data_IF_647688803785
#
_entry.id   IF_647688803785
#
_cell.length_a   1.000
_cell.length_b   1.000
_cell.length_c   1.000
_cell.angle_alpha   90.00
_cell.angle_beta   90.00
_cell.angle_gamma   90.00
#
_symmetry.space_group_name_H-M   'P 1'
#
loop_
_entity.id
_entity.type
_entity.pdbx_description
1 polymer ?
#
# COMPACT_ATOMS: atom_id res chain seq x y z
N UNK A 1 -6.61 -11.76 -22.39
CA UNK A 1 -7.32 -10.83 -21.61
C UNK A 1 -7.41 -11.27 -20.30
N UNK A 2 -7.47 -12.48 -19.39
CA UNK A 2 -7.74 -13.08 -18.98
C UNK A 2 -6.84 -13.21 -17.80
N UNK A 3 -5.66 -13.19 -18.41
CA UNK A 3 -4.43 -13.67 -17.52
C UNK A 3 -3.45 -12.09 -17.05
N UNK A 4 -3.25 -11.22 -18.47
CA UNK A 4 -3.28 -10.38 -17.65
C UNK A 4 -3.68 -9.36 -16.29
N UNK A 5 -5.28 -9.24 -16.34
CA UNK A 5 -6.02 -8.91 -14.79
C UNK A 5 -5.99 -10.02 -13.47
N UNK A 6 -5.18 -11.30 -14.26
CA UNK A 6 -5.36 -11.95 -13.01
C UNK A 6 -4.08 -11.92 -12.76
N UNK A 7 -2.93 -11.72 -13.31
CA UNK A 7 -1.33 -11.18 -12.78
C UNK A 7 -1.51 -9.82 -11.92
N UNK A 8 -2.27 -8.76 -12.50
CA UNK A 8 -2.46 -7.66 -11.77
C UNK A 8 -3.04 -7.64 -10.40
N UNK A 9 -3.88 -8.90 -10.44
CA UNK A 9 -4.55 -8.56 -8.85
C UNK A 9 -3.70 -10.04 -8.11
N UNK A 10 -2.86 -10.50 -8.18
CA UNK A 10 -1.78 -10.78 -7.82
C UNK A 10 -0.69 -9.91 -7.47
N UNK A 11 -0.06 -9.33 -8.51
CA UNK A 11 0.47 -7.89 -8.12
C UNK A 11 0.17 -6.89 -6.88
N UNK A 12 -1.34 -6.81 -7.34
CA UNK A 12 -2.01 -5.58 -6.26
C UNK A 12 -1.98 -6.33 -4.74
N UNK A 13 -2.06 -7.67 -4.58
CA UNK A 13 -1.98 -8.41 -3.19
C UNK A 13 -0.89 -8.19 -2.87
N UNK A 14 0.88 -8.89 -3.82
CA UNK A 14 2.01 -8.58 -3.58
C UNK A 14 2.47 -7.05 -2.58
N UNK A 15 1.76 -6.50 -3.44
CA UNK A 15 2.22 -4.73 -3.27
C UNK A 15 1.15 -4.35 -1.74
N UNK A 16 0.16 -4.96 -1.61
CA UNK A 16 -0.64 -5.15 0.15
C UNK A 16 0.35 -5.79 1.06
N UNK A 17 0.35 -6.56 0.82
CA UNK A 17 1.77 -7.52 1.51
C UNK A 17 2.72 -6.71 2.24
N UNK A 18 3.51 -6.51 0.84
CA UNK A 18 4.85 -5.62 0.88
C UNK A 18 4.41 -4.22 1.90
N UNK A 19 3.51 -3.31 1.43
CA UNK A 19 2.95 -2.50 2.41
C UNK A 19 2.69 -2.50 3.79
N UNK A 20 1.92 -3.19 4.21
CA UNK A 20 1.71 -4.09 5.44
C UNK A 20 3.40 -4.32 6.50
N UNK A 21 4.28 -5.11 5.83
CA UNK A 21 5.47 -5.26 6.06
C UNK A 21 6.28 -3.93 6.39
N UNK A 22 6.21 -2.86 5.30
CA UNK A 22 7.23 -1.80 5.57
C UNK A 22 7.00 -0.44 6.34
N UNK A 23 5.44 -1.04 6.30
CA UNK A 23 5.02 -0.05 7.39
C UNK A 23 5.16 -0.83 9.27
N UNK A 24 5.15 -1.84 9.24
CA UNK A 24 5.53 -2.28 10.76
C UNK A 24 6.93 -2.44 10.44
N UNK A 25 8.79 -2.40 9.61
CA UNK A 25 9.22 -2.13 9.59
C UNK A 25 9.91 -0.82 9.94
N UNK A 26 9.06 0.00 9.46
CA UNK A 26 9.84 1.42 9.21
C UNK A 26 9.37 1.68 10.63
N UNK A 27 7.55 1.30 11.36
CA UNK A 27 8.17 2.41 12.73
C UNK A 27 9.01 1.40 13.68
N UNK A 28 9.52 0.21 13.41
CA UNK A 28 10.50 -0.15 14.38
C UNK A 28 12.08 0.88 13.74
N UNK A 29 12.22 1.33 12.55
CA UNK A 29 13.10 2.02 12.10
C UNK A 29 13.63 3.41 12.44
N UNK A 30 12.37 3.86 12.91
CA UNK A 30 12.09 5.16 13.89
C UNK A 30 13.48 5.53 14.84
N UNK A 31 14.17 6.71 14.53
CA UNK A 31 14.73 7.27 15.76
C UNK A 31 14.08 8.07 16.55
N UNK A 32 13.79 7.00 17.61
CA UNK A 32 12.44 7.61 18.69
C UNK A 32 12.74 6.82 20.00
N UNK A 33 12.67 6.82 21.17
CA UNK A 33 12.13 6.10 22.22
C UNK A 33 11.59 4.50 21.93
N UNK A 34 12.02 3.69 22.31
CA UNK A 34 11.58 2.55 22.55
C UNK A 34 10.32 2.27 22.23
N UNK A 35 9.37 2.33 23.52
CA UNK A 35 8.10 2.53 23.37
C UNK A 35 7.28 3.13 21.98
N UNK A 36 7.58 3.96 21.27
CA UNK A 36 7.36 5.32 20.39
C UNK A 36 7.37 3.95 19.05
N UNK A 37 8.64 3.89 18.87
CA UNK A 37 9.26 2.77 17.83
C UNK A 37 8.21 1.04 18.27
N UNK A 38 8.22 0.82 18.89
CA UNK A 38 6.80 -0.28 18.83
C UNK A 38 5.32 0.36 18.65
N UNK A 39 4.94 1.49 19.39
CA UNK A 39 3.42 1.90 18.93
C UNK A 39 3.58 2.02 17.81
N UNK A 40 4.44 3.31 16.89
CA UNK A 40 4.13 3.23 15.43
C UNK A 40 4.33 2.08 14.57
N UNK A 41 5.12 1.05 15.09
CA UNK A 41 5.51 -0.30 14.20
C UNK A 41 4.28 -1.05 14.09
N UNK A 42 3.30 -0.75 15.03
CA UNK A 42 1.75 -1.99 15.27
C UNK A 42 1.11 -0.96 14.79
N UNK A 43 0.70 0.49 15.04
CA UNK A 43 -0.18 1.10 14.88
C UNK A 43 -0.44 1.92 12.98
N UNK A 44 0.79 2.02 12.82
CA UNK A 44 0.79 2.03 11.28
C UNK A 44 0.28 1.17 10.15
N UNK A 45 1.00 -0.59 10.10
CA UNK A 45 0.15 -1.22 9.87
C UNK A 45 -1.60 -1.32 10.23
N UNK A 46 -1.68 -1.19 11.28
CA UNK A 46 -2.94 -1.89 11.81
C UNK A 46 -3.89 -0.73 11.43
N UNK A 47 -3.33 0.91 11.31
CA UNK A 47 -4.05 2.24 10.68
C UNK A 47 -4.14 1.77 8.98
N UNK A 48 -3.16 0.89 8.17
CA UNK A 48 -3.56 0.75 6.75
C UNK A 48 -4.39 -0.21 6.54
N UNK A 49 -4.31 -1.50 7.66
CA UNK A 49 -5.58 -2.57 7.74
C UNK A 49 -7.18 -2.08 8.09
N UNK A 50 -7.12 -0.94 8.43
CA UNK A 50 -8.58 -0.13 8.85
C UNK A 50 -8.73 0.60 7.99
N UNK A 51 -8.22 1.34 7.13
CA UNK A 51 -8.87 2.41 6.16
C UNK A 51 -8.60 1.05 4.79
N UNK A 52 -7.92 0.45 4.97
CA UNK A 52 -8.23 -0.39 3.16
C UNK A 52 -9.39 -1.49 3.68
N UNK A 53 -9.54 -1.78 4.45
CA UNK A 53 -10.72 -2.57 5.22
C UNK A 53 -12.07 -1.77 4.79
N UNK A 54 -12.11 -0.90 5.46
CA UNK A 54 -13.49 0.19 5.19
C UNK A 54 -13.40 1.00 4.15
N UNK A 55 -12.89 1.24 3.18
CA UNK A 55 -12.70 2.25 2.14
C UNK A 55 -12.34 1.40 0.76
N UNK A 56 -10.95 0.09 1.01
CA UNK A 56 -10.54 -0.04 -0.31
C UNK A 56 -11.23 -1.55 -0.67
N UNK A 57 -11.45 -2.61 0.19
CA UNK A 57 -11.80 -3.49 0.19
C UNK A 57 -13.26 -4.02 -0.16
N UNK A 58 -13.15 -5.39 -1.47
CA UNK A 58 -14.57 -5.40 -2.37
C UNK A 58 -15.61 -5.94 -1.31
N UNK A 59 -15.54 -6.68 0.04
CA UNK A 59 -16.61 -7.11 0.80
C UNK A 59 -17.33 -5.57 1.34
N UNK A 60 -16.63 -4.67 0.92
CA UNK A 60 -16.92 -3.02 2.23
C UNK A 60 -17.97 -2.95 2.07
N UNK A 61 -19.08 -2.38 2.91
CA UNK A 61 -20.24 -1.56 2.68
C UNK A 61 -20.04 -0.05 2.55
N UNK A 62 -18.65 0.30 2.96
CA UNK A 62 -18.62 1.59 2.76
C UNK A 62 -16.93 1.69 1.49
N UNK A 63 -16.99 0.92 0.55
CA UNK A 63 -15.83 0.92 -0.47
C UNK A 63 -16.15 2.26 -1.32
N UNK A 64 -15.09 2.76 -1.04
CA UNK A 64 -15.35 3.96 -2.58
C UNK A 64 -14.87 3.63 -4.08
N UNK A 65 -15.26 3.87 -5.04
CA UNK A 65 -15.70 3.29 -6.34
C UNK A 65 -15.03 4.60 -6.87
N UNK A 66 -14.46 4.31 -8.09
CA UNK A 66 -13.98 4.46 -9.65
C UNK A 66 -12.44 5.57 -9.06
N UNK A 67 -12.54 7.03 -8.90
CA UNK A 67 -10.92 7.50 -9.21
C UNK A 67 -11.30 7.76 -7.72
N UNK A 68 -12.20 7.53 -6.56
CA UNK A 68 -11.88 7.70 -4.81
C UNK A 68 -11.03 6.56 -4.85
N UNK A 69 -11.60 5.99 -5.01
CA UNK A 69 -10.82 4.21 -4.73
C UNK A 69 -9.21 4.23 -5.19
N UNK A 70 -8.86 4.86 -6.40
CA UNK A 70 -7.60 5.34 -6.81
C UNK A 70 -6.93 6.11 -6.51
N UNK A 71 -7.44 7.26 -5.37
CA UNK A 71 -6.91 8.11 -4.77
C UNK A 71 -6.66 7.61 -3.48
N UNK A 72 -7.20 7.14 -3.15
CA UNK A 72 -6.99 6.43 -1.12
C UNK A 72 -6.05 5.09 -1.59
N UNK A 73 -5.33 4.43 -2.67
CA UNK A 73 -4.61 3.62 -3.22
C UNK A 73 -3.78 4.24 -3.33
N UNK A 74 -3.38 5.22 -4.02
CA UNK A 74 -2.59 5.85 -4.64
C UNK A 74 -1.63 6.68 -3.52
N UNK A 75 -2.66 7.52 -2.48
CA UNK A 75 -2.33 7.87 -1.06
C UNK A 75 -1.60 6.82 -0.35
N UNK A 76 -2.13 6.08 0.58
CA UNK A 76 -1.69 4.62 1.01
C UNK A 76 -0.51 4.47 0.34
N UNK A 77 -0.22 4.07 -1.25
CA UNK A 77 1.05 3.40 -1.32
C UNK A 77 2.14 4.46 -1.10
N UNK A 78 1.96 5.69 -1.71
CA UNK A 78 3.21 7.05 -1.70
C UNK A 78 3.26 6.67 -0.37
N UNK A 79 2.67 6.54 0.78
CA UNK A 79 2.81 6.78 1.95
C UNK A 79 4.42 5.72 2.32
N UNK A 80 3.59 4.68 1.60
CA UNK A 80 4.50 3.42 2.19
C UNK A 80 6.20 3.54 1.38
N UNK A 81 5.84 4.09 -0.04
CA UNK A 81 7.27 4.61 -0.68
C UNK A 81 7.90 5.43 0.04
N UNK A 82 7.37 6.57 0.43
CA UNK A 82 7.87 7.80 1.34
C UNK A 82 8.81 7.35 2.51
N UNK A 83 8.14 6.09 3.58
CA UNK A 83 8.66 5.29 4.25
C UNK A 83 9.85 4.73 4.17
N UNK A 84 9.78 4.22 2.85
CA UNK A 84 11.30 3.34 2.67
C UNK A 84 12.22 4.51 2.18
N UNK A 85 11.96 5.29 1.43
CA UNK A 85 12.77 6.38 1.23
C UNK A 85 13.51 7.00 3.00
N UNK A 86 12.80 7.43 3.69
CA UNK A 86 13.52 7.48 4.90
C UNK A 86 13.89 6.81 5.40
N UNK A 87 13.98 5.53 5.49
CA UNK A 87 15.21 4.07 5.81
C UNK A 87 16.33 4.26 5.00
N UNK A 88 16.62 5.04 3.86
CA UNK A 88 17.71 5.17 2.49
C UNK A 88 17.41 3.71 1.90
N UNK A 89 16.30 3.28 1.77
CA UNK A 89 16.36 2.07 0.81
C UNK A 89 15.94 2.57 -0.57
N UNK A 90 16.28 3.23 -1.09
CA UNK A 90 16.15 3.81 -2.29
C UNK A 90 15.74 2.74 -3.81
N UNK A 91 16.30 1.92 -3.50
CA UNK A 91 16.48 0.53 -4.42
C UNK A 91 14.86 0.23 -4.57
N UNK A 92 14.73 -0.27 -3.27
CA UNK A 92 13.24 -0.54 -2.71
C UNK A 92 12.11 0.23 -3.05
N UNK A 93 12.51 1.33 -2.85
CA UNK A 93 11.49 2.04 -2.79
C UNK A 93 11.17 2.70 -4.24
N UNK A 94 11.95 2.60 -5.05
CA UNK A 94 11.95 2.78 -6.73
C UNK A 94 11.51 1.59 -7.36
N UNK A 95 11.79 0.47 -6.79
CA UNK A 95 11.31 -0.91 -7.39
C UNK A 95 9.37 -1.12 -7.01
N UNK A 96 9.08 -0.52 -5.71
CA UNK A 96 7.90 -1.02 -4.80
C UNK A 96 6.93 0.23 -5.84
N UNK A 97 7.67 1.71 -5.89
CA UNK A 97 6.49 2.72 -6.64
C UNK A 97 6.40 2.50 -7.69
N UNK A 98 7.29 2.14 -8.96
CA UNK A 98 7.28 1.28 -9.96
C UNK A 98 6.33 0.17 -10.23
N UNK A 99 5.99 -0.60 -9.68
CA UNK A 99 5.23 -1.59 -9.40
C UNK A 99 3.93 -1.03 -9.10
N UNK A 100 3.52 -0.07 -7.91
CA UNK A 100 2.68 0.61 -7.66
C UNK A 100 1.89 1.34 -8.90
N UNK A 101 2.62 2.06 -9.55
CA UNK A 101 2.48 2.84 -10.85
C UNK A 101 1.98 1.43 -12.04
N UNK A 102 2.59 0.49 -11.74
CA UNK A 102 2.29 -0.34 -12.84
C UNK A 102 -0.02 -0.66 -12.40
N UNK A 103 0.68 -1.47 -11.97
CA UNK A 103 -0.79 -1.62 -10.82
C UNK A 103 -1.81 -1.20 -11.14
N UNK A 104 -1.65 0.30 -10.61
CA UNK A 104 -2.64 1.21 -10.93
C UNK A 104 -3.33 1.76 -12.66
N UNK A 105 -1.68 1.73 -13.11
CA UNK A 105 -2.13 2.54 -14.62
C UNK A 105 -3.10 1.08 -15.11
N UNK A 106 -2.59 -0.24 -14.87
CA UNK A 106 -3.38 -1.76 -14.91
C UNK A 106 -5.07 -1.67 -14.69
N UNK A 107 -4.97 -1.34 -13.63
CA UNK A 107 -6.18 -1.03 -12.93
C UNK A 107 -7.39 -0.08 -13.42
N UNK A 108 -7.12 0.79 -14.16
CA UNK A 108 -7.42 2.15 -14.94
C UNK A 108 -7.70 1.52 -16.61
N UNK A 109 -6.70 1.16 -17.64
CA UNK A 109 -7.26 0.25 -18.36
C UNK A 109 -8.23 -0.66 -18.65
N UNK A 110 -8.03 -1.78 -17.42
CA UNK A 110 -9.52 -2.59 -17.21
C UNK A 110 -10.87 -2.17 -16.36
N UNK A 111 -10.45 -1.21 -16.08
CA UNK A 111 -11.88 -0.94 -15.07
C UNK A 111 -12.18 -1.29 -14.36
N UNK A 112 -10.91 -1.98 -13.25
CA UNK A 112 -11.45 -3.11 -12.19
C UNK A 112 -11.32 -1.88 -10.79
N UNK A 113 -11.58 -0.78 -10.92
CA UNK A 113 -11.80 0.39 -9.69
C UNK A 113 -12.99 -0.16 -9.33
#
# INVERSE_FOLDING_TARGET
MTIIKIANYCLAFLLEMSALFILGYWGFHLQADKTIRIVVGILAPLAMIVIWGIWCAPTSTHRLDGIWLLLIKCLIFAIVTYCLFSMKLTAFAVTFGFLVILHLGLSLYFKTL
#
